data_IF_286532883782
#
_entry.id   IF_286532883782
#
_cell.length_a   1.000
_cell.length_b   1.000
_cell.length_c   1.000
_cell.angle_alpha   90.00
_cell.angle_beta   90.00
_cell.angle_gamma   90.00
#
_symmetry.space_group_name_H-M   'P 1'
#
loop_
_entity.id
_entity.type
_entity.pdbx_description
1 polymer ?
#
# COMPACT_ATOMS: atom_id res chain seq x y z
N UNK A 1 18.92 15.33 2.76
CA UNK A 1 18.30 14.59 3.33
C UNK A 1 17.47 14.30 3.62
N UNK A 2 17.20 14.22 4.03
CA UNK A 2 17.11 13.66 3.76
C UNK A 2 15.89 13.26 4.28
N UNK A 3 15.18 13.06 3.06
CA UNK A 3 13.50 12.24 2.83
C UNK A 3 14.03 10.69 3.37
N UNK A 4 15.30 9.98 3.86
CA UNK A 4 15.73 8.88 4.42
C UNK A 4 15.12 8.65 5.37
N UNK A 5 14.58 9.72 6.44
CA UNK A 5 14.12 9.68 7.45
C UNK A 5 12.40 9.76 7.37
N UNK A 6 11.92 9.56 6.68
CA UNK A 6 10.60 9.38 6.34
C UNK A 6 9.66 7.77 6.23
N UNK A 7 11.28 7.16 6.31
CA UNK A 7 10.81 6.11 6.51
C UNK A 7 11.02 4.65 7.05
N UNK A 8 10.45 3.85 7.91
CA UNK A 8 11.07 3.04 8.65
C UNK A 8 11.27 1.96 7.59
N UNK A 9 12.61 1.64 7.01
CA UNK A 9 12.53 1.09 5.66
C UNK A 9 14.31 0.09 5.99
N UNK A 10 15.02 0.44 6.82
CA UNK A 10 16.07 -0.60 6.41
C UNK A 10 15.78 -1.64 7.95
N UNK A 11 16.06 -2.89 7.73
CA UNK A 11 16.29 -3.48 8.55
C UNK A 11 17.22 -3.85 9.09
N UNK A 12 18.30 -2.68 9.08
CA UNK A 12 19.40 -2.51 9.85
C UNK A 12 19.49 -1.53 10.79
N UNK A 13 21.14 -1.23 10.82
CA UNK A 13 22.00 -0.64 11.88
C UNK A 13 21.13 0.78 12.16
N UNK A 14 20.42 1.11 11.43
CA UNK A 14 19.85 2.76 11.47
C UNK A 14 18.80 2.64 12.98
N UNK A 15 18.22 1.30 13.33
CA UNK A 15 17.20 1.16 14.42
C UNK A 15 16.10 2.39 14.32
N UNK A 16 15.86 2.68 12.72
CA UNK A 16 14.27 4.18 13.37
C UNK A 16 13.36 2.62 12.51
N UNK A 17 12.23 2.74 13.29
CA UNK A 17 11.04 2.17 12.76
C UNK A 17 10.25 2.99 13.07
N UNK A 18 9.70 3.06 12.40
CA UNK A 18 7.86 4.23 11.99
C UNK A 18 7.04 3.58 11.46
N UNK A 19 5.99 3.33 11.69
CA UNK A 19 4.63 2.96 10.98
C UNK A 19 4.01 3.77 9.76
N UNK A 20 5.00 5.09 9.85
CA UNK A 20 4.30 6.20 9.17
C UNK A 20 4.10 6.09 7.46
N UNK A 21 5.33 5.47 7.30
CA UNK A 21 5.87 4.60 5.82
C UNK A 21 4.72 4.31 5.49
N UNK A 22 4.29 2.72 6.03
CA UNK A 22 3.53 1.87 5.91
C UNK A 22 1.95 2.55 5.88
N UNK A 23 1.84 3.40 6.55
CA UNK A 23 0.29 4.00 6.62
C UNK A 23 0.64 5.25 5.63
N UNK A 24 1.30 5.91 4.57
CA UNK A 24 1.32 6.57 3.78
C UNK A 24 1.35 6.16 2.68
N UNK A 25 2.22 4.77 2.71
CA UNK A 25 1.97 3.82 1.03
C UNK A 25 0.46 3.55 0.86
N UNK A 26 -0.36 3.12 2.30
CA UNK A 26 -1.59 2.11 2.11
C UNK A 26 -2.46 3.85 1.52
N UNK A 27 -2.16 4.66 2.32
CA UNK A 27 -3.43 6.35 1.85
C UNK A 27 -2.81 6.06 0.73
N UNK A 28 -1.90 6.11 -0.28
CA UNK A 28 -1.72 6.31 -1.76
C UNK A 28 -2.41 4.91 -2.35
N UNK A 29 -2.50 3.97 -1.68
CA UNK A 29 -3.27 2.75 -2.52
C UNK A 29 -4.98 2.96 -2.98
N UNK A 30 -5.17 3.11 -1.45
CA UNK A 30 -6.65 3.48 -1.77
C UNK A 30 -6.62 5.01 -2.15
N UNK A 31 -6.25 6.35 -2.44
CA UNK A 31 -6.23 7.00 -3.14
C UNK A 31 -6.21 6.33 -4.41
N UNK A 32 -5.26 5.70 -5.02
CA UNK A 32 -5.39 5.45 -6.91
C UNK A 32 -6.60 4.37 -6.67
N UNK A 33 -6.99 3.86 -5.88
CA UNK A 33 -8.22 2.80 -6.17
C UNK A 33 -9.08 4.05 -6.58
N UNK A 34 -9.52 4.46 -5.41
CA UNK A 34 -10.81 5.57 -5.94
C UNK A 34 -10.94 6.25 -7.07
N UNK A 35 -9.53 6.94 -7.74
CA UNK A 35 -9.63 7.33 -8.52
C UNK A 35 -9.36 6.94 -9.88
N UNK A 36 -9.11 5.62 -9.97
CA UNK A 36 -9.40 4.45 -10.96
C UNK A 36 -11.13 4.31 -11.13
N UNK A 37 -11.59 4.32 -10.06
CA UNK A 37 -13.07 4.28 -9.99
C UNK A 37 -13.66 5.19 -10.46
N UNK A 38 -13.25 6.05 -10.03
CA UNK A 38 -14.23 7.78 -10.50
C UNK A 38 -13.79 7.77 -11.69
N UNK A 39 -12.64 7.39 -12.55
CA UNK A 39 -12.21 7.82 -14.29
C UNK A 39 -13.55 7.18 -14.87
N UNK A 40 -13.77 8.17 -15.77
CA UNK A 40 -15.16 7.99 -16.70
C UNK A 40 -14.48 6.99 -17.70
N UNK A 41 -14.73 6.45 -18.32
CA UNK A 41 -14.31 5.38 -19.96
C UNK A 41 -15.29 6.51 -21.04
N UNK A 42 -14.50 7.00 -21.61
CA UNK A 42 -14.93 7.90 -23.22
C UNK A 42 -15.21 7.28 -24.02
N UNK A 43 -16.10 7.70 -24.95
CA UNK A 43 -17.01 6.83 -26.44
C UNK A 43 -16.10 6.39 -26.78
N UNK A 44 -15.78 4.91 -27.22
CA UNK A 44 -14.98 4.25 -28.25
C UNK A 44 -14.50 4.51 -28.93
N UNK A 45 -15.54 5.03 -29.89
CA UNK A 45 -15.29 5.94 -31.48
C UNK A 45 -14.29 6.97 -31.43
N UNK A 46 -13.90 7.69 -29.86
CA UNK A 46 -12.99 8.78 -29.79
C UNK A 46 -11.95 8.43 -29.61
N UNK A 47 -10.66 8.73 -30.34
CA UNK A 47 -9.62 7.80 -30.50
C UNK A 47 -8.75 8.46 -29.09
N UNK A 48 -8.26 9.78 -29.60
CA UNK A 48 -7.91 10.34 -28.81
C UNK A 48 -8.34 10.59 -27.17
N UNK A 49 -9.87 10.56 -27.34
CA UNK A 49 -10.46 9.94 -25.56
C UNK A 49 -9.97 8.72 -25.07
N UNK A 50 -9.86 8.19 -25.69
CA UNK A 50 -9.46 6.50 -25.61
C UNK A 50 -7.85 6.28 -25.08
N UNK A 51 -6.99 7.50 -25.86
CA UNK A 51 -5.58 6.96 -26.00
C UNK A 51 -5.16 7.58 -24.15
N UNK A 52 -5.68 9.12 -24.22
CA UNK A 52 -5.71 9.45 -22.87
C UNK A 52 -6.38 9.04 -21.66
N UNK A 53 -7.25 8.41 -21.77
CA UNK A 53 -8.23 7.40 -20.55
C UNK A 53 -7.21 6.51 -20.22
N UNK A 54 -6.44 5.47 -21.07
CA UNK A 54 -5.96 4.42 -20.99
C UNK A 54 -4.96 4.43 -20.56
N UNK A 55 -3.86 5.63 -20.89
CA UNK A 55 -3.14 6.02 -20.61
C UNK A 55 -3.03 6.73 -18.93
N UNK A 56 -3.54 7.28 -18.65
CA UNK A 56 -4.30 7.48 -17.23
C UNK A 56 -4.54 6.45 -15.81
N UNK A 57 -5.32 5.34 -16.37
CA UNK A 57 -5.38 4.77 -16.06
C UNK A 57 -4.38 3.09 -16.08
N UNK A 58 -3.70 3.45 -17.00
CA UNK A 58 -2.27 2.16 -17.01
C UNK A 58 -1.91 3.77 -15.58
N UNK A 59 -0.88 4.52 -15.68
CA UNK A 59 -0.55 5.57 -14.83
C UNK A 59 -1.08 5.19 -13.21
N UNK A 60 -2.49 5.13 -12.78
CA UNK A 60 -2.87 4.73 -12.02
C UNK A 60 -2.82 3.38 -11.32
N UNK A 61 -3.08 2.90 -12.14
CA UNK A 61 -2.49 1.16 -12.13
C UNK A 61 -1.09 0.48 -11.83
N UNK A 62 -0.25 1.47 -12.58
CA UNK A 62 1.24 1.33 -11.97
C UNK A 62 1.63 1.79 -10.55
N UNK A 63 1.44 3.14 -10.21
CA UNK A 63 1.25 3.75 -8.88
C UNK A 63 0.12 2.82 -7.81
N UNK A 64 -0.77 2.28 -7.88
CA UNK A 64 -1.61 1.45 -7.23
C UNK A 64 -0.59 0.12 -6.61
N UNK A 65 -0.32 -0.65 -7.89
CA UNK A 65 0.63 -1.75 -7.63
C UNK A 65 2.42 -1.44 -7.07
N UNK A 66 2.85 -0.43 -7.55
CA UNK A 66 3.98 0.21 -6.78
C UNK A 66 3.86 0.62 -5.05
N UNK A 67 2.85 1.29 -4.61
CA UNK A 67 2.82 1.47 -3.15
C UNK A 67 2.04 0.94 -2.85
N UNK A 68 1.35 -0.23 -3.09
CA UNK A 68 0.85 -1.57 -2.30
C UNK A 68 2.53 -2.46 -2.19
N UNK A 69 3.17 -2.64 -3.61
CA UNK A 69 4.40 -3.61 -2.88
C UNK A 69 5.36 -2.72 -1.78
N UNK A 70 5.14 -1.58 -2.09
CA UNK A 70 6.16 -0.55 -1.11
C UNK A 70 5.19 -0.50 0.50
N UNK A 71 4.19 -0.39 0.79
CA UNK A 71 3.22 -0.58 1.86
C UNK A 71 3.76 -2.51 2.41
N UNK A 72 3.47 -3.27 1.52
CA UNK A 72 3.83 -4.59 2.03
C UNK A 72 5.55 -4.73 2.83
N UNK A 73 6.50 -3.88 1.23
CA UNK A 73 8.04 -4.27 2.09
C UNK A 73 8.02 -3.88 4.09
N UNK A 74 7.31 -2.35 4.04
CA UNK A 74 7.54 -1.68 5.38
C UNK A 74 7.07 -2.63 6.28
N UNK A 75 5.61 -2.72 5.80
CA UNK A 75 4.91 -4.23 7.30
C UNK A 75 6.01 -5.43 7.41
N UNK A 76 6.54 -5.70 6.22
CA UNK A 76 6.69 -6.99 6.81
C UNK A 76 8.56 -6.18 7.84
N UNK A 77 9.17 -4.95 7.18
CA UNK A 77 10.17 -4.58 8.27
C UNK A 77 9.88 -4.47 9.35
N UNK A 78 8.93 -3.91 9.70
CA UNK A 78 8.18 -3.64 11.23
C UNK A 78 7.65 -5.00 11.72
N UNK A 79 7.35 -5.89 11.38
CA UNK A 79 7.19 -7.39 11.46
C UNK A 79 8.28 -8.04 12.25
N UNK A 80 9.02 -8.24 11.07
CA UNK A 80 10.13 -9.12 11.60
C UNK A 80 11.32 -8.60 12.02
N UNK A 81 11.58 -7.43 11.83
CA UNK A 81 12.90 -6.27 12.52
C UNK A 81 12.26 -5.60 14.03
N UNK A 82 11.19 -5.00 14.09
CA UNK A 82 11.46 -4.38 14.76
C UNK A 82 10.43 -4.60 16.27
N UNK A 83 9.82 -5.74 16.01
CA UNK A 83 8.75 -6.41 16.88
C UNK A 83 9.42 -7.88 17.44
N UNK A 84 9.12 -7.76 19.04
CA UNK A 84 10.38 -8.98 19.26
C UNK A 84 9.01 -9.60 20.33
N UNK A 85 9.83 -11.26 20.93
CA UNK A 85 8.72 -11.99 21.83
C UNK A 85 7.83 -11.14 22.81
N UNK A 86 8.60 -10.13 23.50
CA UNK A 86 7.89 -9.74 24.90
C UNK A 86 7.02 -8.72 23.92
N UNK A 87 6.77 -8.64 22.92
CA UNK A 87 5.54 -7.63 22.58
C UNK A 87 4.31 -8.43 22.12
N UNK A 88 4.91 -9.78 22.20
CA UNK A 88 3.40 -10.98 21.62
C UNK A 88 2.68 -10.79 23.02
N UNK A 89 3.41 -10.65 24.25
CA UNK A 89 2.78 -11.25 25.17
C UNK A 89 1.35 -9.70 25.35
N UNK A 90 1.94 -8.43 25.03
CA UNK A 90 1.18 -7.49 24.87
C UNK A 90 -0.30 -7.64 23.61
N UNK A 91 0.55 -8.02 22.73
CA UNK A 91 -0.08 -8.46 21.72
C UNK A 91 -0.31 -9.49 20.93
N UNK A 92 -0.90 -10.42 21.79
CA UNK A 92 -1.15 -11.83 21.01
C UNK A 92 -1.75 -12.39 19.74
N UNK A 93 -2.99 -11.20 19.24
CA UNK A 93 -2.74 -11.24 17.70
C UNK A 93 -1.87 -10.23 16.64
N UNK A 94 -0.99 -10.11 16.88
CA UNK A 94 -0.07 -9.64 16.11
C UNK A 94 1.07 -10.10 14.73
N UNK A 95 1.13 -11.70 14.70
CA UNK A 95 1.48 -12.23 13.80
C UNK A 95 -0.12 -12.38 12.63
N UNK A 96 -0.84 -12.13 13.09
CA UNK A 96 -2.40 -12.61 12.64
C UNK A 96 -2.72 -11.09 11.77
N UNK A 97 -2.22 -9.95 12.31
CA UNK A 97 -2.53 -8.48 12.08
C UNK A 97 -1.36 -8.28 10.52
N UNK A 98 -0.31 -8.62 11.16
CA UNK A 98 0.32 -8.30 10.06
C UNK A 98 0.41 -9.49 8.97
N UNK A 99 -0.12 -10.28 8.98
CA UNK A 99 -0.18 -11.32 7.81
C UNK A 99 -1.41 -11.14 7.31
N UNK A 100 -2.76 -10.65 7.85
CA UNK A 100 -3.95 -10.11 7.22
C UNK A 100 -3.22 -9.09 6.54
N UNK A 101 -2.32 -7.93 7.10
CA UNK A 101 -2.28 -6.76 6.32
C UNK A 101 -1.58 -6.84 4.52
N UNK A 102 -0.48 -7.66 5.23
CA UNK A 102 0.68 -8.09 3.98
C UNK A 102 -0.51 -9.16 3.20
N UNK A 103 -1.40 -9.53 3.08
CA UNK A 103 -2.64 -10.27 2.31
C UNK A 103 -3.50 -9.64 1.88
N UNK A 104 -3.80 -8.31 2.48
CA UNK A 104 -4.64 -6.87 1.83
C UNK A 104 -3.78 -5.90 0.82
N UNK A 105 -2.52 -6.56 0.78
CA UNK A 105 -2.11 -5.62 0.09
C UNK A 105 -1.14 -6.27 -1.38
N UNK A 106 -1.47 -7.33 -0.94
CA UNK A 106 -1.57 -8.52 -2.33
C UNK A 106 -2.95 -8.43 -2.89
N UNK A 107 -4.28 -8.34 -2.30
CA UNK A 107 -5.33 -7.87 -2.68
C UNK A 107 -5.65 -6.70 -3.70
N UNK A 108 -5.37 -5.48 -2.65
CA UNK A 108 -5.19 -4.38 -3.50
C UNK A 108 -4.18 -4.42 -5.14
N UNK A 109 -3.30 -5.21 -5.31
CA UNK A 109 -2.50 -5.16 -6.15
C UNK A 109 -3.90 -5.51 -7.31
N UNK A 110 -4.09 -7.25 -7.29
CA UNK A 110 -4.90 -7.28 -8.50
C UNK A 110 -6.36 -6.62 -8.39
N UNK A 111 -6.62 -6.30 -7.51
CA UNK A 111 -8.27 -6.42 -7.82
C UNK A 111 -8.15 -4.67 -7.69
N UNK A 112 -9.07 -3.81 -8.59
CA UNK A 112 -9.54 -2.38 -8.26
C UNK A 112 -10.77 -2.43 -6.82
N UNK A 113 -10.28 -2.52 -5.76
CA UNK A 113 -11.54 -2.94 -4.79
C UNK A 113 -10.84 -2.27 -4.01
N UNK A 114 -12.43 -0.92 -3.41
CA UNK A 114 -12.30 -0.27 -2.37
C UNK A 114 -12.46 -0.57 -1.40
N UNK A 115 -12.96 -1.93 -0.98
CA UNK A 115 -13.36 -2.72 0.22
C UNK A 115 -11.93 -3.45 0.43
N UNK A 116 -11.06 -3.42 -0.46
CA UNK A 116 -9.74 -4.09 0.18
C UNK A 116 -9.01 -3.18 0.52
N UNK A 117 -9.02 -1.74 -0.27
CA UNK A 117 -8.28 -0.73 0.46
C UNK A 117 -8.47 -0.47 1.52
N UNK A 118 -10.02 -0.37 1.81
CA UNK A 118 -10.41 0.45 3.19
C UNK A 118 -9.73 -0.73 3.73
N UNK A 119 -9.94 -2.13 4.37
CA UNK A 119 -9.58 -2.87 4.70
C UNK A 119 -7.97 -3.22 5.40
N UNK A 120 -7.38 -2.41 4.26
CA UNK A 120 -5.77 -2.64 4.49
C UNK A 120 -5.63 -1.55 5.46
N UNK A 121 -6.51 -0.34 5.30
CA UNK A 121 -6.08 1.06 6.22
C UNK A 121 -6.53 0.88 7.37
N UNK A 122 -7.66 -0.13 7.61
CA UNK A 122 -8.11 -0.09 8.84
C UNK A 122 -7.34 -1.45 9.47
N UNK A 123 -6.36 -1.51 9.34
CA UNK A 123 -5.55 -2.71 10.07
C UNK A 123 -4.33 -1.81 10.97
#
# INVERSE_FOLDING_TARGET
MNEINAYAHCDGPCGIYDPASARITGEAVLSMTKKMLELNCPDTSNSQAMASYLNTMSRYASVKEEQATECKRELLVLWTDYFKPEHLEKYPDLHNIFWNAAKACSSCKVEVSIDHANELMDM
#
